data_IF_057530803463
#
_entry.id   IF_057530803463
#
_cell.length_a   1.000
_cell.length_b   1.000
_cell.length_c   1.000
_cell.angle_alpha   90.00
_cell.angle_beta   90.00
_cell.angle_gamma   90.00
#
_symmetry.space_group_name_H-M   'P 1'
#
loop_
_entity.id
_entity.type
_entity.pdbx_description
1 polymer ?
#
# COMPACT_ATOMS: atom_id res chain seq x y z
N UNK A 1 0.87 30.77 23.14
CA UNK A 1 0.76 30.80 22.39
C UNK A 1 1.75 30.15 21.53
N UNK A 2 1.91 28.49 21.27
CA UNK A 2 3.41 28.51 20.61
C UNK A 2 2.55 28.44 19.01
N UNK A 3 3.49 29.18 17.98
CA UNK A 3 2.77 28.89 16.88
C UNK A 3 3.00 27.41 16.56
N UNK A 4 2.39 26.44 16.43
CA UNK A 4 2.92 25.46 15.55
C UNK A 4 3.64 25.62 14.26
N UNK A 5 5.25 25.30 14.11
CA UNK A 5 5.73 25.15 13.31
C UNK A 5 5.49 24.19 12.08
N UNK A 6 5.22 23.27 12.15
CA UNK A 6 5.17 22.12 11.67
C UNK A 6 4.30 22.11 10.52
N UNK A 7 3.56 23.08 11.06
CA UNK A 7 2.94 23.66 9.19
C UNK A 7 3.72 24.37 7.85
N UNK A 8 5.18 25.07 8.48
CA UNK A 8 6.00 25.54 7.54
C UNK A 8 7.29 24.50 6.94
N UNK A 9 7.00 23.21 7.65
CA UNK A 9 8.43 22.44 7.01
C UNK A 9 7.82 21.90 5.53
N UNK A 10 8.49 22.18 4.73
CA UNK A 10 8.24 21.79 3.21
C UNK A 10 9.52 20.24 3.29
N UNK A 11 8.89 19.25 3.26
CA UNK A 11 9.27 17.91 3.54
C UNK A 11 9.46 17.06 1.95
N UNK A 12 9.86 16.37 1.50
CA UNK A 12 10.03 15.26 0.71
C UNK A 12 9.94 14.02 1.16
N UNK A 13 9.21 12.78 1.23
CA UNK A 13 8.94 12.03 1.98
C UNK A 13 8.91 10.72 0.86
N UNK A 14 9.69 9.75 0.94
CA UNK A 14 9.74 8.18 0.40
C UNK A 14 8.58 7.34 0.61
N UNK A 15 7.87 7.14 0.18
CA UNK A 15 7.07 5.58 0.98
C UNK A 15 7.56 4.27 0.33
N UNK A 16 7.92 3.72 0.95
CA UNK A 16 8.14 2.08 0.22
C UNK A 16 8.05 1.08 0.59
N UNK A 17 6.56 0.70 0.01
CA UNK A 17 5.82 -0.36 0.03
C UNK A 17 4.92 -1.07 -1.33
N UNK A 18 6.09 -1.98 -2.07
CA UNK A 18 5.55 -2.48 -3.10
C UNK A 18 4.79 -3.71 -3.28
N UNK A 19 4.53 -4.41 -2.57
CA UNK A 19 3.32 -5.54 -2.68
C UNK A 19 3.95 -6.31 -1.16
N UNK A 20 2.36 -7.30 -0.58
CA UNK A 20 1.68 -7.53 -1.60
C UNK A 20 0.36 -6.77 -1.39
N UNK A 21 -0.75 -6.77 -1.80
CA UNK A 21 -2.27 -6.39 -2.37
C UNK A 21 -2.32 -5.23 -0.60
N UNK A 22 -2.67 -6.88 0.32
CA UNK A 22 -3.27 -6.53 1.28
C UNK A 22 -2.17 -5.78 2.24
N UNK A 23 -1.05 -5.72 2.09
CA UNK A 23 -0.10 -5.53 2.97
C UNK A 23 0.71 -3.77 2.39
N UNK A 24 -0.10 -3.71 0.94
CA UNK A 24 -0.15 -2.01 0.91
C UNK A 24 -1.43 -1.52 1.46
N UNK A 25 -2.52 -2.59 1.57
CA UNK A 25 -3.40 -1.48 2.48
C UNK A 25 -2.87 -1.28 3.17
N UNK A 26 -2.09 -2.16 4.49
CA UNK A 26 -2.14 -1.61 5.84
C UNK A 26 -1.09 -0.82 6.35
N UNK A 27 -0.46 -0.46 4.92
CA UNK A 27 0.38 0.54 4.68
C UNK A 27 0.19 2.16 4.59
N UNK A 28 -1.66 1.95 4.38
CA UNK A 28 -2.43 3.41 3.96
C UNK A 28 -2.25 4.10 4.80
N UNK A 29 -2.43 3.78 6.08
CA UNK A 29 -2.27 4.62 7.44
C UNK A 29 -1.07 5.94 7.57
N UNK A 30 -0.11 4.82 7.08
CA UNK A 30 1.31 6.01 7.49
C UNK A 30 1.53 6.99 6.61
N UNK A 31 0.51 7.13 5.12
CA UNK A 31 0.66 8.14 4.71
C UNK A 31 -0.08 9.39 5.14
N UNK A 32 -1.53 8.74 5.99
CA UNK A 32 -2.65 9.68 6.14
C UNK A 32 -1.71 10.62 7.54
N UNK A 33 -1.14 10.26 8.63
CA UNK A 33 -0.57 10.47 9.40
C UNK A 33 0.56 11.28 9.50
N UNK A 34 1.41 11.05 8.41
CA UNK A 34 2.09 11.82 7.67
C UNK A 34 2.15 13.21 7.21
N UNK A 35 0.49 13.20 6.80
CA UNK A 35 0.20 14.43 5.89
C UNK A 35 -0.67 15.02 7.02
N UNK A 36 -1.08 14.45 8.55
CA UNK A 36 -1.61 15.36 9.28
C UNK A 36 -0.85 15.81 9.71
N UNK A 37 0.43 15.36 10.14
CA UNK A 37 1.38 15.63 10.60
C UNK A 37 2.26 17.27 10.17
N UNK A 38 2.58 16.86 8.57
CA UNK A 38 3.08 18.02 7.91
C UNK A 38 2.53 18.17 6.52
N UNK A 39 0.98 18.66 6.96
CA UNK A 39 0.62 19.43 5.49
C UNK A 39 1.46 19.41 4.31
N UNK A 40 2.24 20.22 4.56
CA UNK A 40 3.14 20.38 2.87
C UNK A 40 4.18 19.69 3.00
N UNK A 41 4.34 18.36 3.24
CA UNK A 41 4.80 17.54 2.73
C UNK A 41 4.16 16.97 1.41
N UNK A 42 5.68 16.87 0.51
CA UNK A 42 5.81 15.32 -0.96
C UNK A 42 5.59 14.60 -0.47
N UNK A 43 4.86 13.88 -0.48
CA UNK A 43 4.83 12.13 -0.59
C UNK A 43 4.64 11.35 -1.67
N UNK A 44 6.32 10.95 -2.12
CA UNK A 44 5.81 9.90 -2.77
C UNK A 44 5.85 8.59 -2.71
N UNK A 45 4.93 7.50 -3.10
CA UNK A 45 4.98 6.46 -2.88
C UNK A 45 5.38 5.32 -4.23
N UNK A 46 6.50 4.45 -3.43
CA UNK A 46 6.49 3.10 -4.93
C UNK A 46 5.64 2.21 -4.40
N UNK A 47 5.06 1.32 -5.87
CA UNK A 47 4.40 0.54 -5.45
C UNK A 47 4.49 -0.27 -6.46
N UNK A 48 4.62 -2.31 -6.63
CA UNK A 48 4.65 -3.02 -7.89
C UNK A 48 3.03 -2.81 -8.42
N UNK A 49 3.02 -2.79 -10.05
CA UNK A 49 1.67 -2.34 -10.54
C UNK A 49 0.56 -3.35 -9.75
N UNK A 50 0.83 -4.44 -9.33
CA UNK A 50 -0.59 -4.97 -8.54
C UNK A 50 -1.48 -4.19 -7.50
N UNK A 51 -0.47 -3.72 -6.57
CA UNK A 51 -1.27 -2.77 -6.09
C UNK A 51 -1.19 -1.40 -6.66
N UNK A 52 -0.77 -0.86 -7.78
CA UNK A 52 -1.05 0.51 -7.75
C UNK A 52 -2.41 1.52 -7.57
N UNK A 53 -3.45 0.64 -8.13
CA UNK A 53 -5.37 1.08 -7.81
C UNK A 53 -5.43 1.33 -6.39
N UNK A 54 -4.44 0.71 -5.50
CA UNK A 54 -4.74 0.85 -3.86
C UNK A 54 -4.61 2.76 -3.47
N UNK A 55 -3.34 2.71 -4.25
CA UNK A 55 -2.62 4.09 -3.84
C UNK A 55 -3.07 5.43 -5.17
N UNK A 56 -3.13 5.07 -5.97
CA UNK A 56 -3.28 5.95 -7.00
C UNK A 56 -4.65 7.22 -7.32
N UNK A 57 -5.40 6.97 -6.16
CA UNK A 57 -6.11 7.89 -5.40
C UNK A 57 -6.50 8.15 -4.36
N UNK A 58 -5.47 7.78 -3.53
CA UNK A 58 -5.11 7.90 -2.54
C UNK A 58 -4.72 9.52 -2.01
N UNK A 59 -5.47 10.37 -1.58
CA UNK A 59 -4.90 11.77 -1.36
C UNK A 59 -4.31 11.96 -0.29
N UNK A 60 -3.57 11.94 -0.15
CA UNK A 60 -2.40 11.32 0.92
C UNK A 60 -0.93 11.05 0.24
N UNK A 61 -0.73 11.02 -0.89
CA UNK A 61 -0.08 10.71 -1.87
C UNK A 61 0.09 11.75 -3.12
N UNK A 62 1.41 12.64 -3.42
CA UNK A 62 1.63 13.05 -4.56
C UNK A 62 1.64 13.15 -5.59
N UNK A 63 2.54 11.35 -5.62
CA UNK A 63 3.62 10.99 -6.61
C UNK A 63 3.47 9.88 -6.05
N UNK A 64 3.26 8.69 -7.46
CA UNK A 64 3.38 7.87 -7.70
C UNK A 64 3.94 7.09 -8.55
N UNK A 65 5.42 6.50 -7.85
CA UNK A 65 6.38 5.22 -8.56
C UNK A 65 6.50 4.14 -9.18
N UNK A 66 5.89 3.36 -10.14
CA UNK A 66 5.61 2.26 -10.33
C UNK A 66 6.88 1.43 -10.48
N UNK A 67 7.19 0.42 -9.19
CA UNK A 67 8.56 -0.14 -9.34
C UNK A 67 8.20 -1.99 -10.48
N UNK A 68 8.78 -1.69 -11.54
CA UNK A 68 8.35 -3.28 -12.28
C UNK A 68 9.26 -4.40 -12.00
N UNK A 69 9.21 -5.07 -11.00
CA UNK A 69 9.79 -5.98 -10.58
C UNK A 69 10.57 -7.34 -11.67
N UNK A 70 9.91 -7.06 -12.65
CA UNK A 70 9.91 -7.93 -14.06
C UNK A 70 10.97 -7.63 -14.61
N UNK A 71 11.29 -6.68 -15.24
CA UNK A 71 12.44 -5.58 -15.43
C UNK A 71 13.74 -5.89 -15.02
N UNK A 72 13.92 -5.99 -13.55
CA UNK A 72 15.05 -6.30 -13.23
C UNK A 72 15.24 -7.64 -12.23
N UNK A 73 14.46 -8.81 -13.09
CA UNK A 73 14.98 -9.94 -13.19
C UNK A 73 16.29 -10.70 -13.71
N UNK A 74 16.49 -10.32 -14.54
CA UNK A 74 17.45 -10.40 -15.45
C UNK A 74 18.89 -9.27 -15.57
N UNK A 75 19.85 -9.95 -15.96
CA UNK A 75 21.48 -8.56 -15.97
C UNK A 75 21.06 -7.79 -17.10
N UNK A 76 20.63 -8.12 -18.17
CA UNK A 76 20.08 -7.17 -19.33
C UNK A 76 19.23 -6.15 -18.77
N UNK A 77 17.93 -6.98 -18.40
CA UNK A 77 16.86 -5.56 -17.80
C UNK A 77 17.39 -5.08 -16.66
N UNK A 78 18.28 -5.35 -15.92
CA UNK A 78 19.16 -4.46 -15.11
C UNK A 78 19.84 -3.50 -15.38
N UNK A 79 20.26 -3.90 -16.42
CA UNK A 79 21.02 -2.86 -17.21
C UNK A 79 20.37 -1.74 -17.66
N UNK A 80 19.32 -2.52 -18.46
CA UNK A 80 18.40 -1.30 -19.32
C UNK A 80 17.58 -0.68 -18.41
N UNK A 81 16.87 -0.75 -17.07
CA UNK A 81 15.53 -0.56 -16.70
C UNK A 81 16.64 0.15 -15.19
N UNK A 82 17.79 0.00 -14.65
CA UNK A 82 18.37 0.88 -13.62
C UNK A 82 18.01 2.31 -13.55
N UNK A 83 19.06 2.72 -15.03
CA UNK A 83 19.27 4.26 -15.22
C UNK A 83 17.54 4.88 -15.19
N UNK A 84 16.82 4.36 -16.10
CA UNK A 84 15.83 5.41 -16.09
C UNK A 84 15.03 5.31 -14.78
N UNK A 85 14.70 4.05 -13.77
CA UNK A 85 14.57 4.15 -12.48
C UNK A 85 15.18 4.57 -11.59
N UNK A 86 16.39 4.78 -11.58
CA UNK A 86 17.26 5.78 -10.87
C UNK A 86 17.37 6.90 -10.89
N UNK A 87 16.94 7.58 -12.50
CA UNK A 87 16.43 8.94 -12.77
C UNK A 87 15.14 9.49 -12.04
N UNK A 88 14.41 8.58 -12.43
CA UNK A 88 13.07 8.97 -12.10
C UNK A 88 12.62 9.56 -10.30
N UNK A 89 13.05 8.22 -9.53
CA UNK A 89 13.47 8.38 -8.14
C UNK A 89 14.11 9.27 -7.76
N UNK A 90 15.16 10.16 -8.71
CA UNK A 90 15.87 11.11 -8.32
C UNK A 90 16.12 12.04 -8.53
N UNK A 91 14.38 12.59 -9.61
CA UNK A 91 14.18 14.14 -9.95
C UNK A 91 14.08 15.11 -8.96
N UNK A 92 13.58 14.29 -7.43
CA UNK A 92 13.30 14.59 -6.07
C UNK A 92 14.11 14.34 -5.15
N UNK A 93 15.03 15.25 -4.38
CA UNK A 93 15.75 15.43 -3.41
C UNK A 93 14.75 14.75 -1.91
N UNK A 94 15.09 13.53 -1.17
CA UNK A 94 14.19 13.34 0.11
C UNK A 94 14.66 13.50 0.86
N UNK A 95 14.17 13.83 2.05
CA UNK A 95 14.51 14.33 3.16
C UNK A 95 14.43 12.94 4.04
N UNK A 96 13.57 12.06 4.09
CA UNK A 96 13.21 11.25 4.71
C UNK A 96 12.91 10.01 3.58
N UNK A 97 13.03 8.63 3.80
CA UNK A 97 12.67 7.54 2.97
C UNK A 97 12.18 6.57 3.98
N UNK A 98 10.98 5.87 3.96
CA UNK A 98 10.25 5.12 4.67
C UNK A 98 10.50 3.54 4.27
N UNK A 99 11.41 2.41 4.66
CA UNK A 99 10.81 1.15 3.77
C UNK A 99 10.00 0.72 4.85
N UNK A 100 8.68 0.12 4.48
CA UNK A 100 7.74 -0.41 4.61
C UNK A 100 7.78 -1.94 4.16
N UNK A 101 9.17 -2.78 3.37
CA UNK A 101 8.83 -3.62 2.89
C UNK A 101 9.63 -4.52 3.30
N UNK A 102 11.06 -3.83 3.90
CA UNK A 102 12.14 -4.58 4.79
C UNK A 102 12.14 -5.81 3.99
N UNK A 103 12.93 -5.80 2.49
CA UNK A 103 13.28 -6.17 1.89
C UNK A 103 14.53 -6.34 1.32
N UNK A 104 15.05 -7.45 0.44
CA UNK A 104 16.70 -6.57 -0.56
C UNK A 104 15.83 -5.33 -1.59
N UNK A 105 14.95 -6.10 -2.18
CA UNK A 105 14.25 -5.13 -3.12
C UNK A 105 13.96 -3.56 -3.18
N UNK A 106 13.68 -3.19 -1.45
CA UNK A 106 12.93 -2.22 -1.25
C UNK A 106 14.51 -1.23 -0.87
N UNK A 107 14.77 -2.06 0.25
CA UNK A 107 16.30 -1.60 0.07
C UNK A 107 16.96 -0.91 -0.58
N UNK A 108 17.13 -1.48 -2.15
CA UNK A 108 17.83 -1.04 -3.59
C UNK A 108 16.86 0.16 -3.86
N UNK A 109 15.58 0.01 -3.42
CA UNK A 109 14.77 1.50 -4.02
C UNK A 109 15.15 2.48 -3.07
N UNK A 110 15.37 2.45 -2.05
CA UNK A 110 15.76 3.44 -0.94
C UNK A 110 17.32 3.48 -1.05
N UNK A 111 18.12 2.73 -1.27
CA UNK A 111 19.33 3.05 -1.48
C UNK A 111 19.73 4.19 -2.89
N UNK A 112 19.42 3.53 -4.12
CA UNK A 112 18.72 4.36 -5.60
C UNK A 112 18.55 6.13 -5.17
N UNK A 113 17.32 6.07 -4.15
CA UNK A 113 16.92 7.39 -3.62
C UNK A 113 17.59 8.10 -3.08
N UNK A 114 18.92 7.84 -2.13
CA UNK A 114 19.90 8.81 -1.85
C UNK A 114 18.97 9.99 -0.65
N UNK A 115 17.81 9.29 -0.17
CA UNK A 115 17.34 10.00 1.22
C UNK A 115 18.10 10.09 2.23
N UNK A 116 18.00 11.65 2.77
CA UNK A 116 19.18 11.69 4.17
C UNK A 116 18.85 11.10 4.79
N UNK A 117 17.66 10.92 5.32
CA UNK A 117 17.14 9.89 6.42
C UNK A 117 16.67 9.01 5.97
N UNK A 118 16.94 7.29 6.43
CA UNK A 118 16.20 5.96 5.83
C UNK A 118 16.06 5.53 7.08
N UNK A 119 14.35 5.41 7.11
CA UNK A 119 14.13 4.74 8.41
C UNK A 119 13.07 3.32 8.11
N UNK A 120 13.09 2.16 8.31
CA UNK A 120 12.39 0.74 8.38
C UNK A 120 11.20 0.43 9.47
N UNK A 121 10.46 -0.40 9.65
CA UNK A 121 9.81 -0.84 10.07
C UNK A 121 10.56 -2.05 10.84
N UNK A 122 9.85 -2.78 11.95
CA UNK A 122 10.95 -3.59 13.11
C UNK A 122 11.15 -5.04 12.51
N UNK A 123 10.48 -5.80 11.45
CA UNK A 123 10.75 -6.54 10.58
C UNK A 123 11.59 -6.26 9.14
N UNK A 124 12.61 -6.04 9.73
CA UNK A 124 13.54 -5.77 8.16
C UNK A 124 14.58 -6.87 8.15
N UNK A 125 14.37 -7.67 6.86
CA UNK A 125 14.91 -8.89 6.85
C UNK A 125 15.82 -8.76 5.15
N UNK A 126 16.72 -9.49 4.87
CA UNK A 126 17.37 -9.51 3.48
C UNK A 126 18.42 -8.53 3.73
N UNK A 127 18.87 -8.06 4.72
CA UNK A 127 20.04 -7.13 4.78
C UNK A 127 19.45 -5.45 4.57
N UNK A 128 17.78 -5.47 4.32
CA UNK A 128 17.62 -4.20 4.14
C UNK A 128 17.59 -3.09 5.59
N UNK A 129 17.95 -3.73 6.66
CA UNK A 129 18.86 -2.93 7.78
C UNK A 129 19.91 -2.59 7.96
N UNK A 130 20.70 -2.69 6.62
CA UNK A 130 22.08 -2.30 6.44
C UNK A 130 22.19 -0.65 5.88
N UNK A 131 20.66 -0.79 5.20
CA UNK A 131 20.63 0.57 4.44
C UNK A 131 19.78 1.28 5.19
N UNK A 132 18.72 0.94 5.83
CA UNK A 132 17.80 1.79 6.56
C UNK A 132 17.80 1.10 7.74
N UNK A 133 17.85 2.85 8.84
CA UNK A 133 17.77 2.37 10.52
C UNK A 133 16.41 1.55 10.64
N UNK A 134 16.44 0.47 11.39
CA UNK A 134 15.25 -0.11 12.40
C UNK A 134 14.89 0.80 13.34
N UNK A 135 13.11 1.00 13.08
CA UNK A 135 12.45 1.32 13.98
C UNK A 135 12.27 0.26 14.70
N UNK A 136 12.31 0.10 16.58
CA UNK A 136 11.57 -0.69 16.97
C UNK A 136 10.44 -0.05 17.91
N UNK A 137 8.97 0.05 17.49
CA UNK A 137 8.55 0.75 18.54
C UNK A 137 7.78 -0.13 19.94
N UNK A 138 6.69 0.07 20.42
CA UNK A 138 5.77 -0.73 21.35
C UNK A 138 5.17 -1.69 20.62
N UNK A 139 4.74 -1.59 19.57
CA UNK A 139 3.74 -2.58 18.68
C UNK A 139 4.73 -3.43 18.22
N UNK A 140 6.08 -3.54 18.29
CA UNK A 140 6.82 -5.14 17.47
C UNK A 140 6.24 -6.11 17.41
N UNK A 141 5.82 -6.77 18.49
CA UNK A 141 4.78 -8.06 18.31
C UNK A 141 3.25 -7.82 17.92
N UNK A 142 2.80 -6.83 17.80
CA UNK A 142 0.99 -6.57 17.32
C UNK A 142 0.99 -6.69 15.93
N UNK A 143 0.36 -6.10 15.83
CA UNK A 143 -0.52 -5.80 14.42
C UNK A 143 0.23 -5.11 13.12
N UNK A 144 0.30 -5.35 12.11
CA UNK A 144 1.21 -5.31 10.95
C UNK A 144 1.00 -3.79 11.00
N UNK A 145 -0.21 -3.43 11.18
CA UNK A 145 -0.56 -1.54 10.85
C UNK A 145 0.16 -1.21 11.92
N UNK A 146 -0.23 -1.48 13.46
CA UNK A 146 0.47 -1.13 14.27
C UNK A 146 2.60 -0.63 14.11
N UNK A 147 2.84 -1.55 13.40
CA UNK A 147 4.36 -1.80 13.15
C UNK A 147 4.48 -1.16 12.60
N UNK A 148 3.85 -0.49 11.22
CA UNK A 148 4.01 0.57 10.32
C UNK A 148 4.13 2.27 10.71
N UNK A 149 2.74 2.10 11.92
CA UNK A 149 2.57 3.41 12.36
C UNK A 149 3.50 4.10 13.14
N UNK A 150 4.25 2.31 13.98
CA UNK A 150 5.70 2.89 14.89
C UNK A 150 6.83 3.39 14.08
N UNK A 151 6.68 3.50 12.92
CA UNK A 151 7.64 4.15 12.23
C UNK A 151 7.73 5.35 11.95
N UNK A 152 6.37 5.99 11.93
CA UNK A 152 6.38 7.72 11.52
C UNK A 152 6.00 8.11 13.39
N UNK A 153 5.66 7.36 13.81
CA UNK A 153 6.15 7.83 15.97
C UNK A 153 7.45 8.48 16.03
N UNK A 154 8.76 8.14 15.39
CA UNK A 154 9.68 8.79 15.79
C UNK A 154 10.07 10.05 15.22
N UNK A 155 8.52 10.55 14.20
CA UNK A 155 8.59 11.44 13.06
C UNK A 155 7.32 12.27 14.02
N UNK A 156 7.42 12.71 15.43
CA UNK A 156 6.31 13.29 15.94
C UNK A 156 4.71 12.80 15.49
N UNK A 157 4.49 11.88 14.55
CA UNK A 157 3.19 11.67 14.17
C UNK A 157 2.44 11.29 15.21
N UNK A 158 1.04 11.69 15.51
CA UNK A 158 0.27 10.99 15.97
C UNK A 158 -0.59 9.75 15.19
N UNK A 159 -0.61 8.61 15.87
CA UNK A 159 -0.90 7.22 15.01
C UNK A 159 -2.35 6.99 15.78
N UNK A 160 -3.29 7.20 17.07
CA UNK A 160 -4.46 7.18 17.58
C UNK A 160 -5.40 7.21 17.01
N UNK A 161 -6.12 8.08 15.72
CA UNK A 161 -7.11 8.21 15.05
C UNK A 161 -6.40 8.03 13.55
N UNK A 162 -6.21 6.80 13.24
CA UNK A 162 -6.02 6.47 11.85
C UNK A 162 -7.18 6.27 10.92
N UNK A 163 -7.10 6.31 9.32
CA UNK A 163 -7.85 5.93 8.45
C UNK A 163 -6.76 5.21 7.36
N UNK A 164 -7.71 4.35 6.24
CA UNK A 164 -7.30 3.20 5.45
C UNK A 164 -8.27 4.64 4.49
N UNK A 165 -7.43 5.10 3.46
CA UNK A 165 -8.05 6.32 2.48
C UNK A 165 -8.02 5.53 1.14
N UNK A 166 -9.37 4.68 0.88
CA UNK A 166 -9.23 4.00 -0.25
C UNK A 166 -10.20 4.72 -1.07
N UNK A 167 -10.30 5.43 -2.05
CA UNK A 167 -11.13 6.36 -2.53
C UNK A 167 -11.20 5.69 -4.05
N UNK A 168 -12.69 5.94 -4.23
CA UNK A 168 -13.01 5.23 -5.64
C UNK A 168 -13.47 6.62 -6.44
N UNK A 169 -13.14 6.32 -7.79
CA UNK A 169 -13.87 7.25 -8.71
C UNK A 169 -15.10 7.17 -8.87
N UNK A 170 -15.73 8.56 -9.32
CA UNK A 170 -17.10 8.47 -9.89
C UNK A 170 -17.35 7.29 -11.25
N UNK A 171 -16.45 7.40 -12.08
CA UNK A 171 -16.22 5.72 -13.35
C UNK A 171 -16.61 5.00 -12.34
N UNK A 172 -15.59 4.51 -11.71
CA UNK A 172 -15.49 3.06 -10.49
C UNK A 172 -16.84 3.19 -10.15
N UNK A 173 -17.67 4.01 -9.30
CA UNK A 173 -18.98 4.18 -8.50
C UNK A 173 -19.61 3.18 -10.23
N UNK A 174 -19.91 4.18 -10.88
CA UNK A 174 -20.95 4.43 -12.17
C UNK A 174 -20.92 2.38 -12.92
N UNK A 175 -19.22 2.42 -13.16
CA UNK A 175 -19.53 1.07 -13.80
C UNK A 175 -19.96 0.39 -12.82
N UNK A 176 -19.52 -0.52 -11.07
CA UNK A 176 -20.29 -0.90 -10.33
C UNK A 176 -21.59 -1.15 -10.07
N UNK A 177 -22.07 0.02 -10.23
CA UNK A 177 -23.61 0.46 -10.54
C UNK A 177 -24.44 -0.01 -11.56
N UNK A 178 -23.67 0.08 -13.18
CA UNK A 178 -24.22 -0.69 -14.19
C UNK A 178 -24.33 -1.30 -14.06
N UNK A 179 -23.53 -2.34 -13.55
CA UNK A 179 -23.14 -3.77 -12.98
C UNK A 179 -24.33 -4.53 -12.59
N UNK A 180 -24.52 -4.02 -11.72
CA UNK A 180 -25.38 -4.25 -10.43
C UNK A 180 -26.82 -3.68 -11.40
N UNK A 181 -27.24 -3.04 -11.61
CA UNK A 181 -28.29 -2.42 -12.48
C UNK A 181 -28.98 -3.53 -13.66
N UNK A 182 -27.56 -4.17 -14.71
CA UNK A 182 -27.76 -5.27 -15.18
C UNK A 182 -27.81 -6.50 -14.42
N UNK A 183 -27.48 -6.63 -13.79
CA UNK A 183 -27.59 -8.33 -13.24
C UNK A 183 -29.10 -8.31 -12.16
N UNK A 184 -30.18 -7.20 -12.14
CA UNK A 184 -31.29 -7.10 -11.17
C UNK A 184 -30.58 -7.24 -9.67
N UNK A 185 -29.58 -6.30 -8.98
CA UNK A 185 -29.26 -6.52 -8.04
C UNK A 185 -28.74 -5.42 -7.15
N UNK A 186 -29.12 -4.35 -7.67
CA UNK A 186 -28.62 -2.88 -7.34
C UNK A 186 -29.04 -2.56 -5.83
N UNK A 187 -30.65 -3.22 -5.58
CA UNK A 187 -31.56 -3.02 -4.15
C UNK A 187 -31.54 -3.83 -3.40
N UNK A 188 -30.69 -5.65 -3.82
CA UNK A 188 -31.14 -6.67 -3.19
C UNK A 188 -29.62 -6.48 -2.32
N UNK A 189 -30.30 -7.49 -1.39
CA UNK A 189 -28.76 -8.07 -0.63
C UNK A 189 -28.22 -9.25 -1.15
N UNK A 190 -27.02 -8.91 -1.25
CA UNK A 190 -26.22 -9.57 -1.85
C UNK A 190 -25.01 -10.32 -1.23
N UNK A 191 -24.18 -11.40 -1.73
CA UNK A 191 -22.78 -11.49 -0.95
C UNK A 191 -21.98 -11.67 -1.79
N UNK A 192 -20.24 -11.36 -1.94
CA UNK A 192 -19.82 -11.62 -2.63
C UNK A 192 -18.83 -12.77 -1.91
N UNK A 193 -18.33 -13.83 -2.90
CA UNK A 193 -17.60 -14.82 -2.94
C UNK A 193 -16.45 -14.86 -3.25
N UNK A 194 -15.46 -14.02 -2.99
CA UNK A 194 -14.12 -14.57 -3.07
C UNK A 194 -12.97 -15.43 -3.42
N UNK A 195 -13.36 -16.18 -4.49
CA UNK A 195 -13.25 -17.97 -4.73
C UNK A 195 -11.98 -18.10 -5.21
N UNK A 196 -10.99 -17.21 -5.38
CA UNK A 196 -9.77 -17.40 -6.08
C UNK A 196 -8.58 -16.21 -5.17
N UNK A 197 -7.40 -17.48 -5.03
CA UNK A 197 -6.30 -16.76 -4.07
C UNK A 197 -5.48 -17.56 -4.92
N UNK A 198 -3.98 -17.76 -4.83
CA UNK A 198 -2.66 -17.81 -5.50
C UNK A 198 -2.05 -18.62 -4.80
N UNK A 199 -2.66 -19.61 -3.53
CA UNK A 199 -2.18 -20.42 -3.23
C UNK A 199 -3.37 -21.57 -3.09
N UNK A 200 -3.20 -22.20 -3.82
CA UNK A 200 -4.37 -23.41 -3.74
C UNK A 200 -4.88 -23.84 -2.83
N UNK A 201 -3.72 -24.07 -1.63
CA UNK A 201 -3.72 -24.69 -0.54
C UNK A 201 -4.44 -23.91 0.43
N UNK A 202 -5.19 -22.57 0.01
CA UNK A 202 -5.76 -21.62 0.88
C UNK A 202 -7.09 -21.60 -0.17
N UNK A 203 -7.68 -22.33 -1.26
CA UNK A 203 -8.77 -21.95 -1.92
C UNK A 203 -9.90 -23.16 -1.16
N UNK A 204 -10.68 -22.80 -0.90
CA UNK A 204 -12.08 -23.38 -0.31
C UNK A 204 -12.60 -24.56 -1.92
N UNK A 205 -13.06 -25.75 -1.82
CA UNK A 205 -13.52 -25.97 -3.52
C UNK A 205 -14.85 -25.51 -3.83
N UNK A 206 -14.86 -25.60 -5.10
CA UNK A 206 -15.80 -25.21 -5.90
C UNK A 206 -17.24 -25.85 -5.41
N UNK A 207 -17.26 -27.10 -4.93
CA UNK A 207 -18.52 -28.06 -5.00
C UNK A 207 -18.95 -27.60 -3.31
N UNK A 208 -17.73 -26.83 -2.59
CA UNK A 208 -18.46 -26.27 -1.43
C UNK A 208 -19.06 -24.60 -1.70
N UNK A 209 -18.34 -23.94 -2.74
CA UNK A 209 -18.77 -23.24 -2.95
C UNK A 209 -20.36 -23.04 -3.11
N UNK A 210 -20.53 -23.91 -4.46
CA UNK A 210 -21.82 -24.60 -4.79
C UNK A 210 -23.11 -24.27 -4.05
N UNK A 211 -22.59 -25.24 -2.87
CA UNK A 211 -23.70 -25.76 -1.81
C UNK A 211 -23.80 -24.68 -0.98
N UNK A 212 -22.89 -23.51 -0.49
CA UNK A 212 -23.45 -22.29 0.10
C UNK A 212 -24.09 -21.61 -0.69
N UNK A 213 -24.18 -21.29 -1.60
CA UNK A 213 -24.69 -20.68 -2.74
C UNK A 213 -26.18 -21.27 -2.82
N UNK A 214 -26.87 -22.69 -2.81
CA UNK A 214 -27.85 -23.05 -2.67
C UNK A 214 -28.44 -22.44 -1.35
N UNK A 215 -27.80 -23.29 -0.45
CA UNK A 215 -27.81 -22.54 0.70
C UNK A 215 -28.56 -21.56 0.93
N UNK A 216 -28.12 -20.33 0.45
CA UNK A 216 -28.07 -18.87 0.17
C UNK A 216 -29.52 -18.19 -0.44
N UNK A 217 -29.45 -19.09 -1.56
CA UNK A 217 -30.64 -19.02 -2.34
C UNK A 217 -32.20 -19.29 -1.34
N UNK A 218 -32.30 -19.54 -0.61
CA UNK A 218 -33.68 -20.18 0.35
C UNK A 218 -33.67 -18.72 0.89
N UNK A 219 -32.85 -17.86 1.65
CA UNK A 219 -32.70 -16.63 2.10
C UNK A 219 -33.06 -15.80 1.11
N UNK A 220 -33.24 -16.22 0.17
CA UNK A 220 -33.11 -14.77 -1.40
C UNK A 220 -32.27 -13.93 -1.44
N UNK A 221 -30.84 -14.29 -0.93
CA UNK A 221 -29.39 -13.37 -1.19
C UNK A 221 -29.28 -13.97 -2.66
N UNK A 222 -28.55 -12.89 -3.04
CA UNK A 222 -28.18 -12.93 -4.28
C UNK A 222 -26.34 -13.42 -3.88
N UNK A 223 -25.87 -14.18 -4.65
CA UNK A 223 -24.32 -14.53 -4.66
C UNK A 223 -23.26 -14.22 -5.95
N UNK A 224 -22.31 -13.22 -5.73
CA UNK A 224 -21.84 -12.67 -6.98
C UNK A 224 -20.39 -13.17 -6.73
N UNK A 225 -19.44 -13.83 -7.62
CA UNK A 225 -18.57 -14.52 -7.44
C UNK A 225 -17.67 -13.55 -8.21
N UNK A 226 -16.48 -13.26 -7.37
CA UNK A 226 -15.39 -12.19 -7.65
C UNK A 226 -14.17 -13.44 -7.52
N UNK A 227 -13.16 -13.79 -9.08
CA UNK A 227 -11.88 -14.06 -9.34
C UNK A 227 -11.37 -13.00 -8.73
N UNK A 228 -9.98 -12.89 -7.88
CA UNK A 228 -9.26 -11.85 -8.05
C UNK A 228 -7.79 -12.86 -8.67
#
# INVERSE_FOLDING_TARGET
FSVDRSNEVFMNILIVKLSAIGDVIHALPVAYVLKKRYPNAHITWVVEPTAYELVKHNPYVDEIIIFHKKAFKSWNGFKENYRPFAKLLQKRKYDISIDLQGLFKSAAVVFTAKAKRKIGYVDMREGSNLISKRIVGNNKNGHIVDRYLDTVKCLDCDTENIIFPLVNTQDEIDFVDNLLIKENILNQKFIIFAVGTNWINKCWSVENFAKLSDLLSQYKIKVVFSHI
#
